data_IF_932145864632
#
_entry.id   IF_932145864632
#
_cell.length_a   1.000
_cell.length_b   1.000
_cell.length_c   1.000
_cell.angle_alpha   90.00
_cell.angle_beta   90.00
_cell.angle_gamma   90.00
#
_symmetry.space_group_name_H-M   'P 1'
#
loop_
_entity.id
_entity.type
_entity.pdbx_description
1 polymer ?
2 non-polymer ?
3 non-polymer ?
4 water ?
#
# COMPACT_ATOMS: atom_id res chain seq x y z
N UNK A 21 15.18 -9.54 22.31
CA UNK A 21 14.44 -9.33 21.03
C UNK A 21 13.32 -8.31 21.23
N UNK A 22 12.26 -8.40 20.43
CA UNK A 22 11.16 -7.44 20.55
C UNK A 22 10.21 -7.82 21.69
N UNK A 23 10.25 -7.04 22.76
CA UNK A 23 9.39 -7.28 23.91
C UNK A 23 8.20 -6.32 23.96
N UNK A 24 8.36 -5.11 23.42
CA UNK A 24 7.30 -4.11 23.47
C UNK A 24 7.34 -3.22 22.23
N UNK A 25 6.21 -3.12 21.54
CA UNK A 25 6.10 -2.35 20.31
C UNK A 25 5.15 -1.18 20.46
N UNK A 26 5.60 0.00 20.06
CA UNK A 26 4.75 1.17 19.97
C UNK A 26 4.09 1.20 18.61
N UNK A 27 2.76 1.19 18.59
CA UNK A 27 2.00 1.20 17.35
C UNK A 27 1.72 2.63 16.91
N UNK A 28 2.63 3.17 16.10
CA UNK A 28 2.52 4.56 15.66
C UNK A 28 1.57 4.72 14.48
N UNK A 29 0.30 4.41 14.72
CA UNK A 29 -0.73 4.56 13.72
C UNK A 29 -2.10 4.45 14.37
N UNK A 30 -3.13 4.23 13.54
CA UNK A 30 -4.51 4.23 14.03
C UNK A 30 -5.37 3.36 13.14
N UNK A 31 -6.67 3.33 13.44
CA UNK A 31 -7.64 2.65 12.61
C UNK A 31 -7.38 1.16 12.48
N UNK A 32 -7.68 0.62 11.30
CA UNK A 32 -7.66 -0.83 11.11
C UNK A 32 -6.23 -1.39 11.17
N UNK A 33 -5.27 -0.66 10.63
CA UNK A 33 -3.90 -1.17 10.58
C UNK A 33 -3.28 -1.24 11.96
N UNK A 34 -3.68 -0.31 12.84
CA UNK A 34 -3.23 -0.35 14.22
C UNK A 34 -3.71 -1.63 14.88
N UNK A 35 -4.96 -1.99 14.60
CA UNK A 35 -5.56 -3.21 15.13
C UNK A 35 -4.88 -4.43 14.53
N UNK A 36 -4.60 -4.37 13.23
CA UNK A 36 -3.89 -5.46 12.56
C UNK A 36 -2.56 -5.71 13.25
N UNK A 37 -1.83 -4.63 13.50
CA UNK A 37 -0.52 -4.72 14.15
C UNK A 37 -0.65 -5.25 15.56
N UNK A 38 -1.67 -4.79 16.28
CA UNK A 38 -1.90 -5.27 17.64
C UNK A 38 -2.12 -6.77 17.65
N UNK A 39 -2.96 -7.25 16.75
CA UNK A 39 -3.25 -8.67 16.66
C UNK A 39 -1.98 -9.48 16.43
N UNK A 40 -1.14 -9.01 15.52
CA UNK A 40 0.12 -9.68 15.21
C UNK A 40 1.03 -9.73 16.44
N UNK A 41 1.07 -8.64 17.18
CA UNK A 41 1.87 -8.57 18.40
C UNK A 41 1.36 -9.56 19.45
N UNK A 42 0.06 -9.53 19.69
CA UNK A 42 -0.55 -10.42 20.68
C UNK A 42 -0.21 -11.88 20.40
N UNK A 43 -0.30 -12.27 19.13
CA UNK A 43 -0.03 -13.64 18.75
C UNK A 43 1.44 -14.02 19.02
N UNK A 44 2.32 -13.01 18.99
CA UNK A 44 3.74 -13.23 19.24
C UNK A 44 4.12 -12.93 20.69
N UNK A 45 3.12 -12.61 21.52
CA UNK A 45 3.37 -12.31 22.91
C UNK A 45 4.14 -11.02 23.11
N UNK A 46 4.12 -10.14 22.11
CA UNK A 46 4.78 -8.85 22.20
C UNK A 46 3.84 -7.84 22.85
N UNK A 47 4.38 -7.06 23.78
CA UNK A 47 3.59 -6.04 24.47
C UNK A 47 3.31 -4.87 23.54
N UNK A 48 2.12 -4.30 23.65
CA UNK A 48 1.68 -3.24 22.76
C UNK A 48 1.51 -1.91 23.48
N UNK A 49 1.97 -0.85 22.83
CA UNK A 49 1.80 0.51 23.33
C UNK A 49 1.05 1.32 22.29
N UNK A 50 -0.20 1.65 22.59
CA UNK A 50 -1.03 2.39 21.64
C UNK A 50 -0.90 3.89 21.84
N UNK A 51 -0.25 4.56 20.90
CA UNK A 51 -0.20 6.02 20.89
C UNK A 51 -1.37 6.56 20.06
N UNK A 52 -2.10 7.50 20.62
CA UNK A 52 -3.32 7.98 19.99
C UNK A 52 -3.57 9.46 20.26
N UNK A 53 -4.36 10.08 19.40
CA UNK A 53 -4.79 11.46 19.63
C UNK A 53 -5.98 11.44 20.58
N UNK A 54 -6.48 12.63 20.94
CA UNK A 54 -7.59 12.72 21.87
C UNK A 54 -8.89 12.22 21.24
N UNK A 55 -8.98 12.32 19.91
CA UNK A 55 -10.18 11.93 19.19
C UNK A 55 -10.24 10.42 18.96
N UNK A 56 -9.13 9.72 19.21
CA UNK A 56 -9.05 8.28 18.96
C UNK A 56 -9.05 7.47 20.24
N UNK A 57 -9.51 8.10 21.32
CA UNK A 57 -9.52 7.48 22.63
C UNK A 57 -10.31 6.17 22.62
N UNK A 58 -11.31 6.10 21.74
CA UNK A 58 -12.21 4.95 21.73
C UNK A 58 -11.94 3.97 20.59
N UNK A 59 -10.76 4.06 19.98
CA UNK A 59 -10.38 3.10 18.96
C UNK A 59 -10.33 1.70 19.56
N UNK A 60 -10.76 0.71 18.79
CA UNK A 60 -10.81 -0.66 19.27
C UNK A 60 -9.45 -1.15 19.74
N UNK A 61 -8.39 -0.81 19.01
CA UNK A 61 -7.06 -1.29 19.36
C UNK A 61 -6.50 -0.58 20.58
N UNK A 62 -6.81 0.70 20.72
CA UNK A 62 -6.44 1.45 21.93
C UNK A 62 -7.05 0.76 23.16
N UNK A 63 -8.31 0.35 23.03
CA UNK A 63 -9.01 -0.29 24.14
C UNK A 63 -8.46 -1.68 24.45
N UNK A 64 -7.73 -2.26 23.51
CA UNK A 64 -7.17 -3.60 23.68
C UNK A 64 -5.69 -3.56 24.06
N UNK A 65 -5.03 -2.42 23.83
CA UNK A 65 -3.59 -2.31 24.05
C UNK A 65 -3.24 -2.47 25.53
N UNK A 66 -2.01 -2.92 25.77
CA UNK A 66 -1.53 -3.10 27.14
C UNK A 66 -1.29 -1.74 27.79
N UNK A 67 -0.74 -0.80 27.02
CA UNK A 67 -0.53 0.56 27.49
C UNK A 67 -1.02 1.57 26.46
N UNK A 68 -1.56 2.69 26.92
CA UNK A 68 -2.01 3.75 26.03
C UNK A 68 -1.37 5.07 26.41
N UNK A 69 -1.09 5.90 25.40
CA UNK A 69 -0.47 7.20 25.63
C UNK A 69 -0.99 8.23 24.65
N UNK A 70 -1.71 9.23 25.16
CA UNK A 70 -2.17 10.33 24.33
C UNK A 70 -0.97 11.15 23.87
N UNK A 71 -0.82 11.28 22.55
CA UNK A 71 0.33 11.99 21.99
C UNK A 71 -0.03 13.36 21.40
N UNK A 72 -1.30 13.74 21.48
CA UNK A 72 -1.70 15.05 21.02
C UNK A 72 -3.18 15.19 20.70
N UNK A 73 -3.57 16.39 20.24
CA UNK A 73 -4.95 16.70 19.85
C UNK A 73 -5.31 16.04 18.54
N UNK A 74 -6.55 16.20 18.09
CA UNK A 74 -7.08 15.42 16.98
C UNK A 74 -6.31 15.57 15.67
N UNK A 75 -5.97 16.81 15.28
CA UNK A 75 -5.33 16.97 13.97
C UNK A 75 -4.05 16.14 13.82
N UNK A 76 -3.91 15.47 12.68
CA UNK A 76 -2.78 14.56 12.43
C UNK A 76 -1.44 15.24 12.67
N UNK A 77 -1.31 16.48 12.20
CA UNK A 77 -0.06 17.23 12.32
C UNK A 77 0.38 17.32 13.78
N UNK A 78 -0.57 17.27 14.70
CA UNK A 78 -0.30 17.48 16.11
C UNK A 78 -0.18 16.18 16.90
N UNK A 79 -0.56 15.07 16.27
CA UNK A 79 -0.58 13.79 16.95
C UNK A 79 0.23 12.72 16.22
N UNK A 80 -0.34 12.16 15.16
CA UNK A 80 0.26 11.01 14.49
C UNK A 80 1.46 11.37 13.62
N UNK A 81 1.63 12.66 13.34
CA UNK A 81 2.83 13.13 12.64
C UNK A 81 3.76 13.85 13.61
N UNK A 82 3.46 13.74 14.91
CA UNK A 82 4.25 14.38 15.95
C UNK A 82 5.44 13.51 16.35
N UNK A 83 6.57 13.71 15.68
CA UNK A 83 7.73 12.86 15.87
C UNK A 83 8.26 12.92 17.31
N UNK A 84 8.44 14.14 17.86
CA UNK A 84 8.92 14.22 19.25
C UNK A 84 8.03 13.47 20.23
N UNK A 85 6.72 13.58 20.07
CA UNK A 85 5.78 12.97 21.01
C UNK A 85 5.74 11.45 20.88
N UNK A 86 5.88 10.95 19.65
CA UNK A 86 5.85 9.52 19.41
C UNK A 86 7.08 8.82 20.01
N UNK A 87 8.23 9.46 19.85
CA UNK A 87 9.46 8.91 20.40
C UNK A 87 9.48 9.01 21.92
N UNK A 88 8.84 10.04 22.45
CA UNK A 88 8.73 10.21 23.89
C UNK A 88 7.89 9.09 24.51
N UNK A 89 6.91 8.60 23.75
CA UNK A 89 6.05 7.52 24.22
C UNK A 89 6.82 6.21 24.22
N UNK A 90 7.67 6.01 23.21
CA UNK A 90 8.52 4.84 23.15
C UNK A 90 9.49 4.84 24.32
N UNK A 91 9.92 6.04 24.72
CA UNK A 91 10.88 6.20 25.82
C UNK A 91 10.26 5.86 27.18
N UNK A 92 9.14 6.50 27.49
CA UNK A 92 8.54 6.37 28.81
C UNK A 92 7.88 5.01 29.04
N UNK A 93 7.89 4.16 28.03
CA UNK A 93 7.36 2.81 28.18
C UNK A 93 8.46 1.76 28.09
N UNK A 94 9.62 2.15 27.57
CA UNK A 94 10.74 1.25 27.44
C UNK A 94 10.62 0.36 26.22
N UNK A 95 9.90 0.84 25.22
CA UNK A 95 9.64 0.06 24.01
C UNK A 95 10.95 -0.25 23.29
N UNK A 96 10.96 -1.34 22.54
CA UNK A 96 12.14 -1.72 21.77
C UNK A 96 11.99 -1.30 20.31
N UNK A 97 10.75 -1.08 19.88
CA UNK A 97 10.49 -0.89 18.46
C UNK A 97 9.24 -0.03 18.20
N UNK A 98 9.18 0.54 17.01
CA UNK A 98 8.03 1.34 16.59
C UNK A 98 7.56 0.92 15.19
N UNK A 99 6.30 0.51 15.11
CA UNK A 99 5.70 0.12 13.84
C UNK A 99 4.86 1.28 13.31
N UNK A 100 5.25 1.85 12.16
CA UNK A 100 4.61 3.05 11.59
C UNK A 100 3.35 2.78 10.75
N UNK A 101 2.95 1.52 10.62
CA UNK A 101 1.87 1.15 9.74
C UNK A 101 2.10 1.62 8.31
N UNK A 102 1.05 2.15 7.70
CA UNK A 102 1.15 2.77 6.38
C UNK A 102 0.66 4.21 6.48
N UNK A 103 1.05 5.04 5.51
CA UNK A 103 0.74 6.44 5.56
C UNK A 103 1.47 7.11 6.71
N UNK A 104 0.96 8.26 7.14
CA UNK A 104 1.58 9.02 8.23
C UNK A 104 3.10 9.07 8.11
N UNK A 105 3.82 8.49 9.08
CA UNK A 105 5.28 8.63 9.14
C UNK A 105 6.04 7.42 8.59
N UNK A 106 5.34 6.49 7.95
CA UNK A 106 5.95 5.22 7.56
C UNK A 106 7.02 5.34 6.48
N UNK A 107 6.94 6.38 5.66
CA UNK A 107 7.95 6.60 4.62
C UNK A 107 8.63 7.96 4.82
N UNK A 108 8.63 8.44 6.05
CA UNK A 108 9.32 9.66 6.42
C UNK A 108 10.73 9.31 6.89
N UNK A 109 11.72 9.60 6.05
CA UNK A 109 13.09 9.19 6.33
C UNK A 109 13.63 9.87 7.58
N UNK A 110 13.21 11.11 7.81
CA UNK A 110 13.63 11.83 9.01
C UNK A 110 13.15 11.09 10.26
N UNK A 111 11.93 10.57 10.21
CA UNK A 111 11.36 9.86 11.34
C UNK A 111 12.13 8.57 11.63
N UNK A 112 12.38 7.79 10.59
CA UNK A 112 13.09 6.52 10.75
C UNK A 112 14.53 6.78 11.19
N UNK A 113 15.14 7.83 10.65
CA UNK A 113 16.49 8.23 11.00
C UNK A 113 16.53 8.66 12.47
N UNK A 114 15.55 9.46 12.86
CA UNK A 114 15.46 9.98 14.21
C UNK A 114 15.14 8.87 15.20
N UNK A 115 14.37 7.88 14.75
CA UNK A 115 13.96 6.76 15.58
C UNK A 115 15.15 5.86 15.93
N UNK A 116 15.99 5.58 14.94
CA UNK A 116 17.19 4.77 15.17
C UNK A 116 18.21 5.55 16.00
N UNK A 117 18.37 6.84 15.70
CA UNK A 117 19.31 7.68 16.42
C UNK A 117 19.00 7.75 17.92
N UNK A 118 17.79 7.37 18.30
CA UNK A 118 17.40 7.37 19.71
C UNK A 118 17.39 5.96 20.31
N UNK A 119 17.86 4.98 19.53
CA UNK A 119 18.09 3.65 20.05
C UNK A 119 16.92 2.68 19.93
N UNK A 120 15.88 3.06 19.20
CA UNK A 120 14.76 2.17 18.97
C UNK A 120 14.85 1.50 17.62
N UNK A 121 14.27 0.31 17.50
CA UNK A 121 14.20 -0.38 16.22
C UNK A 121 13.02 0.17 15.42
N UNK A 122 13.31 0.62 14.21
CA UNK A 122 12.26 1.10 13.32
C UNK A 122 11.80 -0.09 12.47
N UNK A 123 10.52 -0.45 12.60
CA UNK A 123 9.99 -1.61 11.91
C UNK A 123 9.71 -1.25 10.45
N UNK A 124 10.75 -1.36 9.64
CA UNK A 124 10.73 -0.95 8.25
C UNK A 124 12.17 -0.87 7.78
N UNK A 125 12.40 -0.27 6.60
CA UNK A 125 13.77 -0.17 6.08
C UNK A 125 14.54 0.98 6.71
N UNK A 126 15.86 1.02 6.49
CA UNK A 126 16.68 2.08 7.06
C UNK A 126 16.43 3.40 6.33
N UNK A 127 16.77 4.51 6.99
CA UNK A 127 16.49 5.84 6.46
C UNK A 127 17.08 6.06 5.07
N UNK A 128 18.32 5.61 4.87
CA UNK A 128 18.98 5.75 3.58
C UNK A 128 18.16 5.12 2.45
N UNK A 129 17.69 3.90 2.68
CA UNK A 129 16.92 3.18 1.68
C UNK A 129 15.56 3.84 1.42
N UNK A 130 15.03 4.52 2.43
CA UNK A 130 13.77 5.24 2.26
C UNK A 130 13.98 6.48 1.41
N UNK A 131 15.07 7.21 1.70
CA UNK A 131 15.45 8.37 0.91
C UNK A 131 15.66 7.95 -0.54
N UNK A 132 16.36 6.84 -0.72
CA UNK A 132 16.70 6.34 -2.05
C UNK A 132 15.46 6.12 -2.90
N UNK A 133 14.52 5.35 -2.36
CA UNK A 133 13.32 4.98 -3.11
C UNK A 133 12.23 6.04 -2.99
N UNK A 134 12.50 7.10 -2.25
CA UNK A 134 11.56 8.18 -2.07
C UNK A 134 11.65 9.24 -3.15
N UNK A 135 12.83 9.32 -3.78
CA UNK A 135 13.02 10.21 -4.92
C UNK A 135 12.88 9.39 -6.19
N UNK A 136 12.06 9.89 -7.12
CA UNK A 136 11.59 9.08 -8.27
C UNK A 136 12.69 8.62 -9.22
N UNK A 137 13.53 9.52 -9.72
CA UNK A 137 14.57 9.11 -10.66
C UNK A 137 15.67 8.34 -9.94
N UNK A 138 16.03 8.79 -8.74
CA UNK A 138 16.98 8.04 -7.91
C UNK A 138 16.47 6.61 -7.71
N UNK A 139 15.15 6.44 -7.71
CA UNK A 139 14.54 5.12 -7.59
C UNK A 139 14.68 4.34 -8.88
N UNK A 140 14.15 4.91 -9.97
CA UNK A 140 14.25 4.29 -11.29
C UNK A 140 15.70 3.99 -11.62
N UNK A 141 16.60 4.79 -11.05
CA UNK A 141 18.03 4.57 -11.21
C UNK A 141 18.45 3.22 -10.65
N UNK A 142 18.07 2.96 -9.40
CA UNK A 142 18.48 1.75 -8.70
C UNK A 142 17.89 0.51 -9.37
N UNK A 143 16.59 0.57 -9.67
CA UNK A 143 15.89 -0.53 -10.30
C UNK A 143 16.58 -0.92 -11.60
N UNK A 144 16.90 0.07 -12.42
CA UNK A 144 17.58 -0.16 -13.69
C UNK A 144 18.86 -0.95 -13.46
N UNK A 145 19.66 -0.51 -12.49
CA UNK A 145 20.91 -1.18 -12.15
C UNK A 145 20.64 -2.62 -11.70
N UNK A 146 19.60 -2.80 -10.89
CA UNK A 146 19.30 -4.09 -10.29
C UNK A 146 18.71 -5.07 -11.29
N UNK A 147 18.29 -4.57 -12.45
CA UNK A 147 17.69 -5.41 -13.47
C UNK A 147 16.18 -5.32 -13.48
N UNK A 148 15.64 -4.43 -12.65
CA UNK A 148 14.19 -4.21 -12.61
C UNK A 148 13.78 -3.31 -13.78
N UNK A 149 12.84 -3.80 -14.61
CA UNK A 149 12.43 -3.07 -15.82
C UNK A 149 11.73 -1.75 -15.49
N UNK A 150 12.18 -0.68 -16.13
CA UNK A 150 11.60 0.63 -15.93
C UNK A 150 10.97 1.15 -17.21
N UNK A 151 10.13 2.17 -17.08
CA UNK A 151 9.52 2.80 -18.24
C UNK A 151 10.60 3.51 -19.05
N UNK A 152 10.65 3.24 -20.37
CA UNK A 152 11.60 3.97 -21.22
C UNK A 152 11.47 5.47 -21.02
N UNK A 153 12.56 6.12 -20.61
CA UNK A 153 12.53 7.55 -20.33
C UNK A 153 13.83 8.26 -20.61
N UNK A 154 13.93 9.49 -20.14
CA UNK A 154 15.16 10.27 -20.27
C UNK A 154 16.25 9.64 -19.41
N UNK A 155 15.86 8.73 -18.53
CA UNK A 155 16.81 8.07 -17.63
C UNK A 155 17.67 9.13 -16.95
N UNK A 156 17.03 9.92 -16.11
CA UNK A 156 17.67 11.07 -15.48
C UNK A 156 16.87 12.33 -15.74
N UNK A 157 17.28 13.45 -15.10
CA UNK A 157 16.62 14.74 -15.26
C UNK A 157 16.60 15.21 -16.71
N UNK A 158 15.59 16.00 -17.08
CA UNK A 158 15.49 16.52 -18.44
C UNK A 158 16.33 17.79 -18.61
N UNK A 159 17.14 17.81 -19.67
CA UNK A 159 17.80 19.04 -20.08
C UNK A 159 16.73 20.08 -20.39
N UNK A 160 17.16 21.33 -20.60
CA UNK A 160 16.23 22.39 -20.97
C UNK A 160 16.35 22.77 -22.43
N UNK A 161 17.32 22.17 -23.12
CA UNK A 161 17.47 22.35 -24.56
C UNK A 161 16.55 21.36 -25.26
N UNK A 162 15.54 21.89 -25.95
CA UNK A 162 14.49 21.04 -26.51
C UNK A 162 14.97 20.27 -27.74
N UNK A 163 15.83 20.90 -28.54
CA UNK A 163 16.37 20.25 -29.73
C UNK A 163 16.82 18.84 -29.40
N UNK A 164 17.27 18.64 -28.17
CA UNK A 164 17.76 17.34 -27.72
C UNK A 164 16.64 16.56 -27.03
N UNK A 165 15.83 17.25 -26.25
CA UNK A 165 14.65 16.63 -25.63
C UNK A 165 13.76 15.95 -26.66
N UNK A 166 13.61 16.57 -27.82
CA UNK A 166 12.79 16.02 -28.89
C UNK A 166 13.36 14.68 -29.37
N UNK A 167 14.68 14.52 -29.23
CA UNK A 167 15.33 13.27 -29.63
C UNK A 167 14.91 12.15 -28.71
N UNK A 168 15.11 12.35 -27.40
CA UNK A 168 14.70 11.37 -26.41
C UNK A 168 13.22 11.05 -26.58
N UNK A 169 12.40 12.09 -26.69
CA UNK A 169 10.96 11.92 -26.85
C UNK A 169 10.63 11.09 -28.08
N UNK A 170 11.25 11.42 -29.22
CA UNK A 170 11.03 10.66 -30.45
C UNK A 170 11.69 9.28 -30.32
N UNK A 171 12.76 9.20 -29.55
CA UNK A 171 13.46 7.94 -29.32
C UNK A 171 12.52 6.95 -28.65
N UNK A 172 11.88 7.37 -27.58
CA UNK A 172 11.01 6.49 -26.80
C UNK A 172 9.61 6.41 -27.40
N UNK A 173 9.17 7.49 -28.04
CA UNK A 173 7.94 7.48 -28.79
C UNK A 173 6.76 8.14 -28.09
N UNK A 174 6.24 9.20 -28.70
CA UNK A 174 5.03 9.84 -28.21
C UNK A 174 3.89 8.80 -28.19
N UNK A 175 2.98 8.92 -27.23
CA UNK A 175 2.94 9.96 -26.18
C UNK A 175 4.00 9.78 -25.11
N UNK A 176 4.51 10.90 -24.60
CA UNK A 176 5.40 10.89 -23.44
C UNK A 176 4.70 11.62 -22.31
N UNK A 177 5.28 11.54 -21.12
CA UNK A 177 4.71 12.19 -19.95
C UNK A 177 5.81 12.76 -19.04
N UNK A 178 5.68 14.03 -18.69
CA UNK A 178 6.64 14.68 -17.80
C UNK A 178 6.23 14.43 -16.36
N UNK A 179 7.19 14.02 -15.53
CA UNK A 179 6.88 13.64 -14.15
C UNK A 179 7.80 14.31 -13.13
N UNK A 180 7.19 14.80 -12.06
CA UNK A 180 7.94 15.37 -10.94
C UNK A 180 8.69 14.26 -10.22
N UNK A 181 9.95 14.53 -9.89
CA UNK A 181 10.79 13.53 -9.24
C UNK A 181 10.44 13.32 -7.78
N UNK A 182 9.64 14.21 -7.22
CA UNK A 182 9.24 14.10 -5.82
C UNK A 182 7.74 14.25 -5.66
N UNK A 183 6.99 13.75 -6.63
CA UNK A 183 5.54 13.84 -6.60
C UNK A 183 4.89 12.53 -6.22
N UNK A 189 2.66 15.96 -12.94
CA UNK A 189 2.41 15.11 -14.10
C UNK A 189 1.70 15.87 -15.22
N UNK A 190 2.27 15.78 -16.43
CA UNK A 190 1.71 16.46 -17.59
C UNK A 190 1.98 15.63 -18.85
N UNK A 191 0.91 15.29 -19.57
CA UNK A 191 1.01 14.41 -20.73
C UNK A 191 1.23 15.19 -22.02
N UNK A 192 2.15 14.70 -22.85
CA UNK A 192 2.46 15.34 -24.12
C UNK A 192 2.19 14.38 -25.27
N UNK A 193 1.37 14.81 -26.22
CA UNK A 193 0.92 13.96 -27.31
C UNK A 193 1.62 14.28 -28.63
N UNK A 194 2.04 15.52 -28.80
CA UNK A 194 2.71 15.94 -30.03
C UNK A 194 3.99 16.70 -29.74
N UNK A 195 4.91 16.66 -30.70
CA UNK A 195 6.22 17.28 -30.56
C UNK A 195 6.14 18.79 -30.38
N UNK A 196 5.11 19.40 -30.95
CA UNK A 196 4.98 20.86 -30.95
C UNK A 196 4.78 21.46 -29.56
N UNK A 197 4.35 20.64 -28.61
CA UNK A 197 4.03 21.15 -27.28
C UNK A 197 5.03 20.68 -26.23
N UNK A 198 6.23 20.30 -26.66
CA UNK A 198 7.25 19.83 -25.73
C UNK A 198 7.90 20.97 -24.97
N UNK A 199 8.75 21.73 -25.64
CA UNK A 199 9.40 22.92 -25.07
C UNK A 199 8.63 23.45 -23.86
N UNK A 200 7.35 23.74 -24.08
CA UNK A 200 6.52 24.40 -23.07
C UNK A 200 6.10 23.45 -21.94
N UNK A 201 5.56 22.29 -22.31
CA UNK A 201 5.10 21.32 -21.31
C UNK A 201 6.16 21.05 -20.24
N UNK A 202 7.43 21.10 -20.64
CA UNK A 202 8.52 20.83 -19.72
C UNK A 202 8.75 22.01 -18.76
N UNK A 203 8.48 23.22 -19.24
CA UNK A 203 8.64 24.42 -18.43
C UNK A 203 7.74 24.39 -17.20
N UNK A 204 6.56 23.82 -17.36
CA UNK A 204 5.50 23.93 -16.35
C UNK A 204 5.74 22.99 -15.17
N UNK A 205 6.20 23.57 -14.07
CA UNK A 205 6.47 22.82 -12.84
C UNK A 205 5.21 22.71 -11.99
N UNK A 216 12.94 18.97 -6.72
CA UNK A 216 11.97 19.78 -7.44
C UNK A 216 12.30 19.83 -8.94
N UNK A 217 12.73 18.70 -9.47
CA UNK A 217 13.09 18.59 -10.87
C UNK A 217 12.11 17.65 -11.58
N UNK A 218 12.29 17.47 -12.88
CA UNK A 218 11.37 16.66 -13.67
C UNK A 218 12.10 15.77 -14.69
N UNK A 219 11.59 14.56 -14.87
CA UNK A 219 12.11 13.67 -15.92
C UNK A 219 11.04 13.37 -16.97
N UNK A 220 11.46 12.74 -18.06
CA UNK A 220 10.58 12.43 -19.17
C UNK A 220 10.42 10.92 -19.23
N UNK A 221 9.23 10.45 -19.65
CA UNK A 221 8.94 9.03 -19.60
C UNK A 221 7.86 8.68 -20.62
N UNK A 222 7.82 7.42 -21.03
CA UNK A 222 6.81 6.96 -21.97
C UNK A 222 5.43 6.92 -21.31
N UNK A 223 4.42 7.40 -22.02
CA UNK A 223 3.07 7.41 -21.48
C UNK A 223 2.27 6.21 -21.98
N UNK A 224 1.79 5.40 -21.04
CA UNK A 224 1.05 4.19 -21.36
C UNK A 224 -0.45 4.44 -21.27
N UNK A 225 -1.17 4.12 -22.34
CA UNK A 225 -2.57 4.48 -22.47
C UNK A 225 -3.54 3.47 -21.87
N UNK A 226 -3.09 2.24 -21.73
CA UNK A 226 -3.97 1.14 -21.35
C UNK A 226 -3.35 0.23 -20.31
N UNK A 227 -2.70 0.80 -19.28
CA UNK A 227 -1.94 -0.03 -18.34
C UNK A 227 -2.78 -0.50 -17.17
N UNK A 228 -2.39 -1.65 -16.60
CA UNK A 228 -2.96 -2.13 -15.35
C UNK A 228 -1.96 -1.89 -14.23
N UNK A 229 -2.44 -1.74 -13.01
CA UNK A 229 -1.57 -1.59 -11.86
C UNK A 229 -1.27 -2.97 -11.25
N UNK A 230 -0.03 -3.41 -11.38
CA UNK A 230 0.38 -4.70 -10.86
C UNK A 230 1.62 -4.53 -9.99
N UNK A 231 1.56 -5.06 -8.77
CA UNK A 231 2.61 -4.82 -7.80
C UNK A 231 3.09 -6.12 -7.15
N UNK A 232 4.41 -6.20 -6.92
CA UNK A 232 5.01 -7.38 -6.33
C UNK A 232 5.34 -7.16 -4.86
N UNK A 233 4.85 -8.05 -4.01
CA UNK A 233 5.17 -8.01 -2.59
C UNK A 233 6.50 -8.70 -2.33
N UNK A 234 7.34 -8.10 -1.49
CA UNK A 234 8.60 -8.72 -1.11
C UNK A 234 8.82 -8.64 0.41
N UNK A 235 9.69 -9.52 0.89
CA UNK A 235 10.20 -9.49 2.26
C UNK A 235 11.70 -9.66 2.20
N UNK A 236 12.43 -8.93 3.03
CA UNK A 236 13.89 -9.08 3.12
C UNK A 236 14.33 -8.99 4.57
N UNK A 237 15.23 -9.86 4.97
CA UNK A 237 15.67 -9.91 6.36
C UNK A 237 17.13 -9.48 6.51
N UNK A 238 17.62 -9.50 7.73
CA UNK A 238 18.98 -9.08 8.02
C UNK A 238 19.96 -10.24 7.91
N UNK A 239 19.50 -11.36 7.37
CA UNK A 239 20.36 -12.51 7.08
C UNK A 239 20.68 -12.56 5.59
N UNK A 240 20.36 -11.49 4.89
CA UNK A 240 20.66 -11.38 3.47
C UNK A 240 19.68 -12.11 2.55
N UNK A 241 18.58 -12.57 3.12
CA UNK A 241 17.55 -13.24 2.34
C UNK A 241 16.53 -12.25 1.79
N UNK A 242 15.93 -12.59 0.66
CA UNK A 242 14.83 -11.82 0.10
C UNK A 242 13.92 -12.74 -0.69
N UNK A 243 12.62 -12.61 -0.44
CA UNK A 243 11.61 -13.40 -1.13
C UNK A 243 10.56 -12.50 -1.77
N UNK A 244 9.97 -12.98 -2.86
CA UNK A 244 8.86 -12.29 -3.49
C UNK A 244 7.62 -13.13 -3.27
N UNK A 245 6.51 -12.47 -2.97
CA UNK A 245 5.27 -13.15 -2.62
C UNK A 245 4.17 -12.85 -3.65
N UNK A 246 4.40 -13.32 -4.87
CA UNK A 246 3.45 -13.15 -5.96
C UNK A 246 3.07 -11.68 -6.13
N UNK A 247 1.97 -11.42 -6.83
CA UNK A 247 1.60 -10.04 -7.16
C UNK A 247 0.14 -9.73 -6.86
N UNK A 248 -0.18 -8.44 -6.85
CA UNK A 248 -1.54 -7.97 -6.67
C UNK A 248 -1.92 -7.03 -7.82
N UNK A 249 -3.18 -7.06 -8.22
CA UNK A 249 -3.68 -6.10 -9.22
C UNK A 249 -4.59 -5.10 -8.53
N UNK A 250 -4.23 -3.83 -8.61
CA UNK A 250 -4.97 -2.77 -7.95
C UNK A 250 -5.40 -1.71 -8.95
N UNK A 251 -5.96 -2.16 -10.07
CA UNK A 251 -6.28 -1.26 -11.18
C UNK A 251 -7.52 -0.40 -10.94
N UNK A 252 -8.45 -0.90 -10.13
CA UNK A 252 -9.65 -0.13 -9.78
C UNK A 252 -9.28 1.03 -8.86
N UNK A 253 -9.25 2.24 -9.41
CA UNK A 253 -8.85 3.42 -8.66
C UNK A 253 -9.73 4.63 -8.94
N UNK A 254 -9.84 5.51 -7.96
CA UNK A 254 -10.42 6.84 -8.15
C UNK A 254 -9.41 7.88 -7.68
N UNK A 255 -9.12 8.85 -8.53
CA UNK A 255 -8.11 9.86 -8.23
C UNK A 255 -6.85 9.21 -7.68
N UNK A 256 -6.44 8.11 -8.33
CA UNK A 256 -5.20 7.41 -7.98
C UNK A 256 -5.26 6.78 -6.59
N UNK A 257 -6.47 6.63 -6.06
CA UNK A 257 -6.66 5.96 -4.78
C UNK A 257 -7.31 4.59 -5.00
N UNK A 258 -6.65 3.55 -4.51
CA UNK A 258 -7.11 2.19 -4.72
C UNK A 258 -8.45 1.95 -4.04
N UNK A 259 -9.31 1.17 -4.72
CA UNK A 259 -10.65 0.92 -4.23
C UNK A 259 -10.89 -0.58 -4.03
N UNK A 260 -10.52 -1.37 -5.04
CA UNK A 260 -10.64 -2.82 -5.00
C UNK A 260 -9.31 -3.41 -5.46
N UNK A 261 -8.82 -4.41 -4.73
CA UNK A 261 -7.59 -5.10 -5.11
C UNK A 261 -7.80 -6.62 -5.13
N UNK A 262 -6.93 -7.34 -5.84
CA UNK A 262 -7.04 -8.78 -5.93
C UNK A 262 -5.68 -9.44 -6.11
N UNK A 263 -5.62 -10.74 -5.87
CA UNK A 263 -4.40 -11.52 -6.06
C UNK A 263 -4.77 -12.97 -6.35
N UNK A 264 -4.05 -13.62 -7.27
CA UNK A 264 -2.97 -13.01 -8.06
C UNK A 264 -3.55 -12.11 -9.13
N UNK A 265 -2.69 -11.48 -9.94
CA UNK A 265 -3.15 -10.65 -11.04
C UNK A 265 -3.52 -11.54 -12.23
N UNK A 266 -4.78 -11.43 -12.69
CA UNK A 266 -5.25 -12.23 -13.84
C UNK A 266 -4.31 -12.17 -15.05
N UNK A 267 -4.09 -13.31 -15.69
CA UNK A 267 -3.28 -13.37 -16.90
C UNK A 267 -1.80 -13.57 -16.64
N UNK A 268 -1.38 -13.36 -15.40
CA UNK A 268 0.03 -13.52 -15.05
C UNK A 268 0.35 -14.98 -14.75
N UNK A 269 1.27 -15.55 -15.52
CA UNK A 269 1.64 -16.96 -15.36
C UNK A 269 2.73 -17.14 -14.31
N UNK A 270 2.86 -18.37 -13.83
CA UNK A 270 3.89 -18.71 -12.85
C UNK A 270 5.27 -18.37 -13.39
N UNK A 271 5.43 -18.44 -14.70
CA UNK A 271 6.72 -18.19 -15.33
C UNK A 271 7.07 -16.70 -15.26
N UNK A 272 6.12 -15.87 -15.67
CA UNK A 272 6.31 -14.42 -15.62
C UNK A 272 6.50 -13.98 -14.16
N UNK A 273 5.70 -14.58 -13.28
CA UNK A 273 5.78 -14.30 -11.85
C UNK A 273 7.21 -14.49 -11.33
N UNK A 274 7.80 -15.64 -11.66
CA UNK A 274 9.17 -15.96 -11.25
C UNK A 274 10.14 -14.91 -11.76
N UNK A 275 9.95 -14.49 -13.01
CA UNK A 275 10.86 -13.55 -13.66
C UNK A 275 10.90 -12.23 -12.89
N UNK A 276 9.80 -11.50 -12.92
CA UNK A 276 9.74 -10.19 -12.29
C UNK A 276 9.93 -10.29 -10.77
N UNK A 277 9.38 -11.36 -10.20
CA UNK A 277 9.50 -11.60 -8.77
C UNK A 277 10.95 -11.72 -8.32
N UNK A 278 11.72 -12.54 -9.04
CA UNK A 278 13.12 -12.76 -8.68
C UNK A 278 13.95 -11.50 -8.90
N UNK A 279 13.56 -10.68 -9.88
CA UNK A 279 14.24 -9.41 -10.13
C UNK A 279 14.06 -8.47 -8.96
N UNK A 280 12.84 -8.43 -8.43
CA UNK A 280 12.53 -7.59 -7.28
C UNK A 280 13.27 -8.07 -6.04
N UNK A 281 13.34 -9.39 -5.86
CA UNK A 281 14.05 -9.96 -4.73
C UNK A 281 15.53 -9.60 -4.78
N UNK A 282 16.12 -9.72 -5.97
CA UNK A 282 17.51 -9.34 -6.16
C UNK A 282 17.73 -7.87 -5.86
N UNK A 283 16.82 -7.03 -6.33
CA UNK A 283 16.94 -5.59 -6.11
C UNK A 283 16.94 -5.27 -4.62
N UNK A 284 16.15 -6.00 -3.85
CA UNK A 284 16.13 -5.84 -2.41
C UNK A 284 17.54 -5.97 -1.84
N UNK A 285 18.24 -7.02 -2.26
CA UNK A 285 19.59 -7.28 -1.76
C UNK A 285 20.57 -6.22 -2.28
N UNK A 286 20.44 -5.85 -3.54
CA UNK A 286 21.33 -4.84 -4.13
C UNK A 286 21.25 -3.51 -3.39
N UNK A 287 20.04 -3.11 -2.99
CA UNK A 287 19.85 -1.81 -2.33
C UNK A 287 19.88 -1.94 -0.81
N UNK A 288 20.00 -3.16 -0.31
CA UNK A 288 20.07 -3.39 1.12
C UNK A 288 18.73 -3.24 1.82
N UNK A 289 17.66 -3.67 1.17
CA UNK A 289 16.32 -3.51 1.73
C UNK A 289 16.11 -4.38 2.95
N UNK A 290 15.19 -3.96 3.81
CA UNK A 290 14.90 -4.67 5.05
C UNK A 290 13.42 -4.54 5.39
N UNK A 291 12.78 -5.66 5.70
CA UNK A 291 11.38 -5.68 6.07
C UNK A 291 10.46 -5.90 4.87
N UNK A 292 9.20 -5.51 5.04
CA UNK A 292 8.21 -5.65 3.97
C UNK A 292 8.24 -4.45 3.03
N UNK A 293 7.98 -4.71 1.76
CA UNK A 293 7.94 -3.66 0.77
C UNK A 293 7.20 -4.14 -0.48
N UNK A 294 6.85 -3.20 -1.35
CA UNK A 294 6.14 -3.52 -2.58
C UNK A 294 6.69 -2.74 -3.76
N UNK A 295 6.94 -3.46 -4.85
CA UNK A 295 7.33 -2.84 -6.12
C UNK A 295 6.10 -2.70 -7.00
N UNK A 296 5.70 -1.46 -7.27
CA UNK A 296 4.54 -1.18 -8.09
C UNK A 296 4.94 -0.96 -9.55
N UNK A 297 4.23 -1.65 -10.45
CA UNK A 297 4.50 -1.55 -11.88
C UNK A 297 3.25 -1.16 -12.65
N UNK A 298 3.45 -0.57 -13.81
CA UNK A 298 2.39 -0.47 -14.81
C UNK A 298 2.54 -1.69 -15.70
N UNK A 299 1.44 -2.39 -15.96
CA UNK A 299 1.47 -3.61 -16.76
C UNK A 299 0.70 -3.41 -18.05
N UNK A 300 1.39 -3.52 -19.17
CA UNK A 300 0.77 -3.32 -20.48
C UNK A 300 1.40 -4.20 -21.54
N UNK A 301 0.55 -4.90 -22.29
CA UNK A 301 0.97 -5.80 -23.36
C UNK A 301 2.10 -6.74 -22.94
N UNK A 302 1.97 -7.30 -21.74
CA UNK A 302 2.91 -8.31 -21.26
C UNK A 302 4.21 -7.75 -20.73
N UNK A 303 4.30 -6.42 -20.64
CA UNK A 303 5.52 -5.77 -20.15
C UNK A 303 5.28 -5.10 -18.80
N UNK A 304 6.26 -5.26 -17.91
CA UNK A 304 6.22 -4.57 -16.62
C UNK A 304 7.06 -3.31 -16.68
N UNK A 305 6.57 -2.23 -16.08
CA UNK A 305 7.32 -0.99 -16.02
C UNK A 305 7.24 -0.39 -14.61
N UNK A 306 8.38 -0.42 -13.91
CA UNK A 306 8.44 0.09 -12.55
C UNK A 306 8.09 1.57 -12.49
N UNK A 307 7.30 1.95 -11.49
CA UNK A 307 6.98 3.36 -11.27
C UNK A 307 7.18 3.81 -9.82
N UNK A 308 7.14 2.88 -8.87
CA UNK A 308 7.37 3.23 -7.47
C UNK A 308 7.53 2.01 -6.58
N UNK A 309 8.36 2.15 -5.55
CA UNK A 309 8.42 1.16 -4.48
C UNK A 309 7.85 1.75 -3.21
N UNK A 310 6.81 1.11 -2.67
CA UNK A 310 6.32 1.47 -1.35
C UNK A 310 7.16 0.74 -0.32
N UNK A 311 7.92 1.52 0.45
CA UNK A 311 8.85 0.96 1.42
C UNK A 311 8.17 0.80 2.77
N UNK A 312 7.13 -0.01 2.80
CA UNK A 312 6.28 -0.19 3.97
C UNK A 312 5.29 -1.28 3.67
N UNK A 313 4.53 -1.68 4.69
CA UNK A 313 3.36 -2.53 4.48
C UNK A 313 2.35 -1.72 3.67
N UNK A 314 1.50 -2.40 2.91
CA UNK A 314 0.46 -1.71 2.18
C UNK A 314 -0.92 -2.10 2.71
N UNK A 315 -1.89 -1.22 2.47
CA UNK A 315 -3.27 -1.45 2.86
C UNK A 315 -3.75 -2.83 2.40
N UNK A 316 -3.46 -3.16 1.15
CA UNK A 316 -4.07 -4.32 0.50
C UNK A 316 -3.28 -5.61 0.71
N UNK A 317 -2.36 -5.60 1.66
CA UNK A 317 -1.51 -6.77 1.89
C UNK A 317 -2.30 -8.04 2.19
N UNK A 318 -3.51 -7.90 2.77
CA UNK A 318 -4.24 -9.13 3.12
C UNK A 318 -4.52 -10.08 1.95
N UNK A 319 -4.76 -9.58 0.74
CA UNK A 319 -5.07 -10.50 -0.36
C UNK A 319 -3.88 -11.42 -0.65
N UNK A 320 -2.67 -10.92 -0.42
CA UNK A 320 -1.47 -11.73 -0.62
C UNK A 320 -1.37 -12.80 0.46
N UNK A 321 -1.82 -12.47 1.68
CA UNK A 321 -1.76 -13.41 2.78
C UNK A 321 -2.69 -14.58 2.50
N UNK A 322 -3.83 -14.30 1.89
CA UNK A 322 -4.84 -15.33 1.64
C UNK A 322 -4.38 -16.36 0.61
N UNK A 323 -3.60 -15.92 -0.38
CA UNK A 323 -3.17 -16.82 -1.45
C UNK A 323 -1.80 -17.48 -1.20
N UNK A 324 -1.06 -17.00 -0.20
CA UNK A 324 0.26 -17.56 0.10
C UNK A 324 0.35 -18.19 1.49
N UNK A 325 -0.60 -17.86 2.37
CA UNK A 325 -0.57 -18.37 3.73
C UNK A 325 0.46 -17.66 4.58
N UNK A 326 1.03 -16.58 4.05
CA UNK A 326 2.03 -15.82 4.78
C UNK A 326 1.38 -14.73 5.64
N UNK A 327 1.86 -14.60 6.87
CA UNK A 327 1.45 -13.52 7.75
C UNK A 327 2.45 -12.38 7.62
N UNK A 328 2.11 -11.39 6.81
CA UNK A 328 3.07 -10.35 6.43
C UNK A 328 3.51 -9.47 7.60
N UNK A 329 2.57 -9.14 8.48
CA UNK A 329 2.90 -8.27 9.61
C UNK A 329 3.70 -9.02 10.67
N UNK A 330 3.44 -10.32 10.84
CA UNK A 330 4.26 -11.15 11.72
C UNK A 330 5.68 -11.23 11.21
N UNK A 331 5.84 -11.32 9.89
CA UNK A 331 7.17 -11.36 9.29
C UNK A 331 7.87 -10.01 9.50
N UNK A 332 7.13 -8.91 9.40
CA UNK A 332 7.69 -7.61 9.69
C UNK A 332 8.30 -7.58 11.08
N UNK A 333 7.58 -8.12 12.05
CA UNK A 333 8.02 -8.11 13.44
C UNK A 333 9.22 -9.04 13.65
N UNK A 334 9.16 -10.23 13.10
CA UNK A 334 10.28 -11.18 13.18
C UNK A 334 11.54 -10.55 12.60
N UNK A 335 11.38 -9.89 11.45
CA UNK A 335 12.52 -9.31 10.75
C UNK A 335 13.16 -8.16 11.53
N UNK A 336 12.32 -7.33 12.15
CA UNK A 336 12.80 -6.24 13.00
C UNK A 336 13.52 -6.82 14.22
N UNK A 337 13.10 -8.01 14.64
CA UNK A 337 13.70 -8.67 15.79
C UNK A 337 15.06 -9.28 15.45
N UNK A 338 15.45 -9.22 14.19
CA UNK A 338 16.73 -9.74 13.75
C UNK A 338 16.64 -11.16 13.25
N UNK A 339 15.44 -11.71 13.24
CA UNK A 339 15.23 -13.08 12.75
C UNK A 339 15.22 -13.15 11.23
N UNK A 340 15.48 -14.36 10.70
CA UNK A 340 15.34 -14.62 9.26
C UNK A 340 13.87 -14.78 8.88
N UNK A 341 13.53 -14.49 7.63
CA UNK A 341 12.21 -14.80 7.10
C UNK A 341 11.95 -16.28 7.41
N UNK A 342 10.74 -16.58 7.88
CA UNK A 342 10.46 -17.90 8.44
C UNK A 342 10.18 -18.96 7.39
N UNK A 343 10.50 -18.67 6.14
CA UNK A 343 10.28 -19.61 5.05
C UNK A 343 11.20 -19.26 3.88
N UNK A 344 11.40 -20.23 3.00
CA UNK A 344 12.23 -20.02 1.81
C UNK A 344 11.34 -19.84 0.60
N UNK A 345 11.91 -19.34 -0.49
CA UNK A 345 11.15 -19.04 -1.70
C UNK A 345 10.38 -20.26 -2.20
N UNK A 346 11.01 -21.43 -2.13
CA UNK A 346 10.43 -22.66 -2.65
C UNK A 346 9.15 -23.04 -1.90
N UNK A 347 9.04 -22.57 -0.66
CA UNK A 347 7.88 -22.89 0.18
C UNK A 347 6.63 -22.14 -0.26
N UNK A 348 6.79 -21.11 -1.07
CA UNK A 348 5.67 -20.27 -1.47
C UNK A 348 5.02 -20.75 -2.76
N UNK A 349 3.77 -21.17 -2.66
CA UNK A 349 2.97 -21.53 -3.83
C UNK A 349 1.66 -20.74 -3.82
N UNK A 350 1.34 -20.12 -4.95
CA UNK A 350 0.06 -19.45 -5.10
C UNK A 350 -1.06 -20.49 -5.10
N UNK A 351 -2.08 -20.26 -4.28
CA UNK A 351 -3.26 -21.12 -4.30
C UNK A 351 -4.54 -20.31 -4.21
N UNK A 352 -5.42 -20.50 -5.19
CA UNK A 352 -6.71 -19.84 -5.19
C UNK A 352 -6.60 -18.38 -5.55
N UNK A 353 -7.56 -17.59 -5.08
CA UNK A 353 -7.68 -16.19 -5.48
C UNK A 353 -8.34 -15.39 -4.36
N UNK A 354 -7.96 -14.12 -4.21
CA UNK A 354 -8.48 -13.29 -3.13
C UNK A 354 -8.85 -11.89 -3.64
N UNK A 355 -9.84 -11.29 -2.98
CA UNK A 355 -10.31 -9.96 -3.33
C UNK A 355 -10.47 -9.12 -2.07
N UNK A 356 -10.26 -7.81 -2.19
CA UNK A 356 -10.48 -6.89 -1.08
C UNK A 356 -11.25 -5.66 -1.54
N UNK A 357 -12.27 -5.28 -0.77
CA UNK A 357 -13.01 -4.04 -0.98
C UNK A 357 -12.73 -3.11 0.20
N UNK A 358 -12.21 -1.93 -0.09
CA UNK A 358 -12.00 -0.91 0.94
C UNK A 358 -13.33 -0.23 1.22
N UNK A 359 -13.87 -0.49 2.40
CA UNK A 359 -15.14 0.09 2.78
C UNK A 359 -14.91 1.42 3.50
N UNK A 360 -15.38 2.50 2.89
CA UNK A 360 -15.17 3.85 3.37
C UNK A 360 -16.46 4.48 3.84
N UNK A 361 -16.35 5.34 4.86
CA UNK A 361 -17.49 6.14 5.31
C UNK A 361 -17.59 7.36 4.41
N UNK A 362 -18.29 7.20 3.29
CA UNK A 362 -18.45 8.29 2.35
C UNK A 362 -19.68 8.05 1.47
N UNK A 363 -20.20 9.12 0.87
CA UNK A 363 -21.28 9.01 -0.10
C UNK A 363 -20.79 8.23 -1.31
N UNK A 364 -21.56 7.22 -1.75
CA UNK A 364 -21.08 6.33 -2.81
C UNK A 364 -20.98 6.96 -4.19
N UNK A 365 -21.52 8.17 -4.35
CA UNK A 365 -21.45 8.87 -5.63
C UNK A 365 -20.60 10.16 -5.56
N UNK A 366 -20.81 10.94 -4.51
CA UNK A 366 -20.09 12.21 -4.37
C UNK A 366 -18.75 12.01 -3.67
N UNK A 367 -18.68 10.97 -2.85
CA UNK A 367 -17.46 10.62 -2.13
C UNK A 367 -17.13 11.62 -1.02
N UNK A 368 -18.11 12.45 -0.69
CA UNK A 368 -18.06 13.29 0.50
C UNK A 368 -17.95 12.40 1.73
N UNK A 369 -16.97 12.66 2.62
CA UNK A 369 -16.88 11.85 3.84
C UNK A 369 -18.19 11.84 4.62
N UNK A 370 -18.48 10.73 5.29
CA UNK A 370 -19.71 10.61 6.07
C UNK A 370 -19.39 10.17 7.51
N UNK A 371 -18.85 11.11 8.31
CA UNK A 371 -18.54 10.83 9.71
C UNK A 371 -19.82 10.66 10.52
N UNK A 372 -19.74 10.01 11.68
CA UNK A 372 -20.90 9.87 12.53
C UNK A 372 -20.92 8.57 13.30
N UNK A 373 -21.95 8.41 14.13
CA UNK A 373 -22.10 7.23 14.97
C UNK A 373 -22.61 6.04 14.17
N UNK A 374 -21.95 4.90 14.31
CA UNK A 374 -22.46 3.66 13.74
C UNK A 374 -23.45 3.06 14.74
N UNK A 375 -24.74 3.21 14.46
CA UNK A 375 -25.78 2.77 15.37
C UNK A 375 -25.91 1.26 15.39
N UNK A 376 -25.69 0.63 14.24
CA UNK A 376 -25.71 -0.82 14.14
C UNK A 376 -24.65 -1.31 13.15
N UNK A 377 -23.80 -2.22 13.61
CA UNK A 377 -22.86 -2.91 12.72
C UNK A 377 -23.17 -4.38 12.65
N UNK A 378 -23.28 -4.90 11.44
CA UNK A 378 -23.27 -6.34 11.24
C UNK A 378 -22.22 -6.69 10.19
N UNK A 379 -21.20 -7.41 10.62
CA UNK A 379 -20.13 -7.81 9.72
C UNK A 379 -20.36 -9.23 9.22
N UNK A 380 -20.02 -9.50 7.95
CA UNK A 380 -20.29 -10.79 7.33
C UNK A 380 -19.30 -11.83 7.82
N UNK A 381 -19.57 -13.11 7.55
CA UNK A 381 -18.69 -14.18 7.96
C UNK A 381 -18.84 -15.39 7.06
N UNK A 382 -18.38 -16.53 7.55
CA UNK A 382 -18.48 -17.77 6.80
C UNK A 382 -17.18 -18.14 6.11
N UNK A 383 -17.21 -19.24 5.37
CA UNK A 383 -16.04 -19.75 4.68
C UNK A 383 -15.45 -18.73 3.69
N UNK A 384 -14.17 -18.45 3.83
CA UNK A 384 -13.44 -17.61 2.89
C UNK A 384 -13.77 -16.14 2.99
N UNK A 385 -14.33 -15.73 4.13
CA UNK A 385 -14.62 -14.32 4.36
C UNK A 385 -13.77 -13.81 5.51
N UNK A 386 -13.06 -12.71 5.25
CA UNK A 386 -12.21 -12.10 6.26
C UNK A 386 -12.55 -10.62 6.39
N UNK A 387 -12.61 -10.17 7.64
CA UNK A 387 -13.06 -8.82 7.97
C UNK A 387 -12.02 -8.14 8.84
N UNK A 388 -11.36 -7.14 8.27
CA UNK A 388 -10.35 -6.38 8.99
C UNK A 388 -10.86 -4.96 9.26
N UNK A 389 -11.32 -4.73 10.48
CA UNK A 389 -11.92 -3.45 10.81
C UNK A 389 -11.84 -3.14 12.29
N UNK A 390 -11.71 -1.85 12.61
CA UNK A 390 -11.66 -1.38 13.98
C UNK A 390 -13.04 -0.89 14.43
N UNK A 391 -13.96 -0.85 13.48
CA UNK A 391 -15.32 -0.37 13.75
C UNK A 391 -16.11 -1.35 14.60
N UNK A 392 -16.96 -0.80 15.46
CA UNK A 392 -17.87 -1.61 16.27
C UNK A 392 -19.16 -0.82 16.47
N UNK A 393 -20.25 -1.54 16.72
CA UNK A 393 -21.52 -0.89 16.98
C UNK A 393 -21.40 0.09 18.13
N UNK A 394 -21.80 1.34 17.89
CA UNK A 394 -21.71 2.38 18.90
C UNK A 394 -20.51 3.28 18.69
N UNK A 395 -19.61 2.89 17.80
CA UNK A 395 -18.41 3.66 17.50
C UNK A 395 -18.76 4.84 16.60
N UNK A 396 -18.14 5.99 16.87
CA UNK A 396 -18.31 7.17 16.03
C UNK A 396 -17.10 7.36 15.13
N UNK A 397 -17.33 7.41 13.83
CA UNK A 397 -16.26 7.66 12.87
C UNK A 397 -15.92 9.15 12.86
N UNK A 398 -14.69 9.49 13.29
CA UNK A 398 -14.30 10.90 13.38
C UNK A 398 -14.08 11.54 12.02
N UNK A 399 -14.08 12.87 11.96
CA UNK A 399 -13.89 13.64 10.72
C UNK A 399 -12.42 13.87 10.41
N UNK A 400 -11.56 13.68 11.40
CA UNK A 400 -10.18 14.19 11.36
C UNK A 400 -9.24 13.42 10.42
N UNK A 401 -9.59 12.19 10.07
CA UNK A 401 -8.68 11.32 9.33
C UNK A 401 -9.32 10.78 8.06
N UNK A 402 -8.69 9.79 7.44
CA UNK A 402 -9.21 9.22 6.19
C UNK A 402 -10.55 8.54 6.45
N UNK A 403 -11.22 8.12 5.39
CA UNK A 403 -12.59 7.60 5.48
C UNK A 403 -12.67 6.07 5.58
N UNK A 404 -11.55 5.38 5.47
CA UNK A 404 -11.58 3.91 5.46
C UNK A 404 -11.93 3.39 6.84
N UNK A 405 -12.98 2.57 6.91
CA UNK A 405 -13.46 2.04 8.18
C UNK A 405 -13.37 0.51 8.26
N UNK A 406 -13.30 -0.16 7.11
CA UNK A 406 -13.18 -1.61 7.08
C UNK A 406 -12.60 -2.12 5.78
N UNK A 407 -11.96 -3.29 5.85
CA UNK A 407 -11.51 -3.98 4.65
C UNK A 407 -12.16 -5.37 4.62
N UNK A 408 -13.03 -5.57 3.65
CA UNK A 408 -13.68 -6.86 3.44
C UNK A 408 -12.85 -7.67 2.46
N UNK A 409 -12.40 -8.84 2.90
CA UNK A 409 -11.52 -9.68 2.08
C UNK A 409 -12.13 -11.05 1.89
N UNK A 410 -12.19 -11.52 0.65
CA UNK A 410 -12.70 -12.86 0.39
C UNK A 410 -11.68 -13.72 -0.32
N UNK A 411 -11.78 -15.03 -0.13
CA UNK A 411 -10.89 -15.98 -0.77
C UNK A 411 -11.73 -17.08 -1.40
N UNK A 412 -11.31 -17.53 -2.57
CA UNK A 412 -11.97 -18.64 -3.23
C UNK A 412 -10.97 -19.50 -3.99
N UNK A 413 -11.37 -20.71 -4.36
CA UNK A 413 -10.49 -21.57 -5.14
C UNK A 413 -10.30 -21.04 -6.56
N UNK A 414 -11.18 -20.15 -6.99
CA UNK A 414 -11.01 -19.45 -8.25
C UNK A 414 -11.39 -17.97 -8.12
N UNK A 415 -11.08 -17.19 -9.15
CA UNK A 415 -11.39 -15.77 -9.13
C UNK A 415 -12.89 -15.54 -9.05
N UNK A 416 -13.65 -16.36 -9.76
CA UNK A 416 -15.11 -16.25 -9.79
C UNK A 416 -15.70 -16.45 -8.40
N UNK A 417 -15.27 -17.50 -7.71
CA UNK A 417 -15.77 -17.79 -6.37
C UNK A 417 -15.47 -16.62 -5.44
N UNK A 418 -14.26 -16.09 -5.52
CA UNK A 418 -13.87 -14.95 -4.69
C UNK A 418 -14.82 -13.77 -4.90
N UNK A 419 -15.16 -13.52 -6.16
CA UNK A 419 -16.05 -12.41 -6.51
C UNK A 419 -17.47 -12.65 -6.00
N UNK A 420 -17.99 -13.85 -6.22
CA UNK A 420 -19.34 -14.18 -5.77
C UNK A 420 -19.39 -14.12 -4.25
N UNK A 421 -18.29 -14.52 -3.62
CA UNK A 421 -18.17 -14.53 -2.18
C UNK A 421 -18.20 -13.08 -1.66
N UNK A 422 -17.51 -12.20 -2.37
CA UNK A 422 -17.48 -10.78 -2.02
C UNK A 422 -18.87 -10.17 -2.14
N UNK A 423 -19.52 -10.45 -3.26
CA UNK A 423 -20.87 -9.94 -3.50
C UNK A 423 -21.81 -10.34 -2.36
N UNK A 424 -21.77 -11.60 -1.97
CA UNK A 424 -22.63 -12.11 -0.90
C UNK A 424 -22.30 -11.46 0.44
N UNK A 425 -21.02 -11.41 0.77
CA UNK A 425 -20.59 -10.82 2.03
C UNK A 425 -21.05 -9.36 2.13
N UNK A 426 -20.91 -8.62 1.03
CA UNK A 426 -21.30 -7.22 0.99
C UNK A 426 -22.79 -7.04 1.29
N UNK A 427 -23.61 -7.94 0.76
CA UNK A 427 -25.06 -7.82 0.91
C UNK A 427 -25.50 -8.13 2.35
N UNK A 428 -24.70 -8.93 3.06
CA UNK A 428 -24.98 -9.23 4.47
C UNK A 428 -24.54 -8.09 5.38
N UNK A 429 -23.60 -7.29 4.89
CA UNK A 429 -22.99 -6.25 5.71
C UNK A 429 -23.95 -5.10 5.99
N UNK A 430 -24.19 -4.83 7.27
CA UNK A 430 -24.95 -3.65 7.68
C UNK A 430 -24.06 -2.65 8.41
N UNK A 431 -24.12 -1.39 7.98
CA UNK A 431 -23.45 -0.31 8.69
C UNK A 431 -24.41 0.88 8.76
N UNK A 432 -25.17 0.94 9.84
CA UNK A 432 -26.24 1.92 9.99
C UNK A 432 -25.79 3.16 10.76
N UNK A 433 -26.17 4.32 10.26
CA UNK A 433 -25.84 5.58 10.90
C UNK A 433 -25.09 6.51 9.96
N UNK A 434 -24.29 5.92 9.07
CA UNK A 434 -23.49 6.69 8.11
C UNK A 434 -23.63 6.11 6.71
N UNK A 435 -23.21 6.89 5.71
CA UNK A 435 -23.14 6.40 4.33
C UNK A 435 -21.83 5.65 4.13
N UNK A 436 -21.86 4.63 3.28
CA UNK A 436 -20.63 3.93 2.93
C UNK A 436 -20.57 3.76 1.41
N UNK A 437 -19.43 3.33 0.92
CA UNK A 437 -19.25 3.12 -0.52
C UNK A 437 -19.59 1.69 -0.94
N UNK A 438 -20.28 0.95 -0.06
CA UNK A 438 -20.66 -0.41 -0.39
C UNK A 438 -21.42 -0.50 -1.72
N UNK A 439 -22.37 0.41 -1.96
CA UNK A 439 -23.08 0.40 -3.24
C UNK A 439 -22.13 0.49 -4.45
N UNK A 440 -21.04 1.22 -4.30
CA UNK A 440 -20.06 1.34 -5.37
C UNK A 440 -19.40 -0.02 -5.64
N UNK A 441 -18.99 -0.70 -4.57
CA UNK A 441 -18.35 -2.01 -4.69
C UNK A 441 -19.27 -2.97 -5.41
N UNK A 442 -20.54 -2.97 -5.01
CA UNK A 442 -21.51 -3.88 -5.61
C UNK A 442 -21.67 -3.61 -7.10
N UNK A 443 -21.47 -2.35 -7.48
CA UNK A 443 -21.53 -1.95 -8.89
C UNK A 443 -20.32 -2.50 -9.63
N UNK A 444 -19.16 -2.37 -8.99
CA UNK A 444 -17.90 -2.85 -9.55
C UNK A 444 -17.90 -4.36 -9.73
N UNK A 445 -18.43 -5.07 -8.73
CA UNK A 445 -18.37 -6.53 -8.72
C UNK A 445 -19.30 -7.16 -9.74
N UNK A 446 -20.40 -6.49 -10.08
CA UNK A 446 -21.33 -7.02 -11.06
C UNK A 446 -21.02 -6.49 -12.46
N UNK A 447 -19.95 -5.71 -12.57
CA UNK A 447 -19.51 -5.20 -13.86
C UNK A 447 -19.00 -6.34 -14.73
N UNK A 448 -19.55 -6.47 -15.93
CA UNK A 448 -19.17 -7.56 -16.84
C UNK A 448 -17.69 -7.54 -17.19
N UNK A 449 -17.13 -6.35 -17.36
CA UNK A 449 -15.72 -6.23 -17.70
C UNK A 449 -14.80 -6.62 -16.54
N UNK A 450 -15.17 -6.23 -15.33
CA UNK A 450 -14.40 -6.62 -14.14
C UNK A 450 -14.48 -8.13 -13.94
N UNK A 451 -15.65 -8.70 -14.25
CA UNK A 451 -15.86 -10.14 -14.15
C UNK A 451 -14.94 -10.86 -15.12
N UNK A 452 -14.74 -10.25 -16.30
CA UNK A 452 -13.86 -10.80 -17.32
C UNK A 452 -12.41 -10.75 -16.84
N UNK A 453 -12.05 -9.64 -16.19
CA UNK A 453 -10.72 -9.46 -15.66
C UNK A 453 -9.83 -8.61 -16.55
N UNK A 454 -8.86 -7.92 -15.94
CA UNK A 454 -7.86 -7.20 -16.69
C UNK A 454 -8.21 -5.77 -17.04
N UNK A 455 -9.23 -5.19 -16.43
CA UNK A 455 -9.56 -3.80 -16.68
C UNK A 455 -8.39 -2.92 -16.24
N UNK A 456 -8.21 -1.80 -16.94
CA UNK A 456 -7.05 -0.95 -16.73
C UNK A 456 -7.29 0.12 -15.66
N UNK A 457 -6.26 0.91 -15.37
CA UNK A 457 -6.31 1.88 -14.27
C UNK A 457 -7.29 3.03 -14.50
N UNK A 458 -7.82 3.15 -15.72
CA UNK A 458 -8.76 4.23 -16.04
C UNK A 458 -10.22 3.80 -15.98
N UNK A 459 -10.46 2.50 -15.81
CA UNK A 459 -11.80 1.95 -16.02
C UNK A 459 -12.86 2.45 -15.03
N UNK A 460 -12.49 2.60 -13.77
CA UNK A 460 -13.48 2.98 -12.75
C UNK A 460 -14.00 4.39 -12.97
N UNK A 461 -13.10 5.36 -13.06
CA UNK A 461 -13.48 6.75 -13.29
C UNK A 461 -14.34 6.85 -14.54
N UNK A 462 -14.05 5.97 -15.50
CA UNK A 462 -14.80 5.91 -16.74
C UNK A 462 -16.21 5.38 -16.51
N UNK A 463 -16.34 4.31 -15.72
CA UNK A 463 -17.67 3.75 -15.44
C UNK A 463 -18.51 4.76 -14.65
N UNK A 464 -17.90 5.40 -13.67
CA UNK A 464 -18.58 6.41 -12.86
C UNK A 464 -19.09 7.54 -13.74
N UNK A 465 -18.23 8.00 -14.66
CA UNK A 465 -18.60 9.03 -15.60
C UNK A 465 -19.83 8.62 -16.40
N UNK A 466 -19.85 7.36 -16.83
CA UNK A 466 -20.98 6.83 -17.58
C UNK A 466 -22.09 6.37 -16.65
X LIG B 1 -1.66 1.79 -0.34
X LIG B 1 -1.61 0.83 -1.50
X LIG B 1 -3.08 2.25 -0.13
X LIG B 1 -1.14 1.09 0.91
X LIG B 1 -0.78 2.99 -0.61
X LIG C 1 0.84 6.39 -4.21
X LIG C 1 1.67 7.52 -3.64
X LIG C 1 -0.50 6.28 -3.41
X LIG C 1 1.65 5.04 -4.05
X LIG C 1 0.79 8.42 -6.45
X LIG C 1 1.07 9.27 -5.24
X LIG C 1 -0.48 8.99 -7.14
X LIG C 1 0.49 6.67 -5.97
X LIG C 1 1.97 9.58 -8.59
X LIG C 1 3.38 9.78 -9.11
X LIG C 1 1.46 10.90 -8.04
X LIG C 1 1.98 8.51 -7.43
X LIG C 1 1.03 9.07 -9.74
X LIG C 1 0.90 7.69 -9.96
X LIG C 1 -0.07 7.43 -11.07
X LIG C 1 0.22 8.29 -12.23
X LIG C 1 0.04 6.08 -11.52
X LIG C 1 -0.82 5.20 -10.75
X LIG C 1 -0.38 6.10 -12.88
X LIG C 1 -1.81 5.90 -12.96
X LIG C 1 -0.04 7.40 -13.39
X LIG C 1 1.12 7.28 -14.19
X LIG C 1 2.36 7.65 -13.86
X LIG C 1 3.19 7.39 -14.85
X LIG C 1 2.51 6.84 -15.87
X LIG C 1 2.85 6.38 -17.15
X LIG C 1 4.21 6.45 -17.57
X LIG C 1 1.92 5.88 -17.94
X LIG C 1 0.63 5.80 -17.55
X LIG C 1 0.25 6.24 -16.33
X LIG C 1 1.17 6.76 -15.47
X LIG C 1 -0.74 5.42 -3.34
X LIG C 1 1.75 4.85 -3.18
X LIG C 1 -0.50 9.86 -7.07
X LIG C 1 -0.45 6.46 -6.12
X LIG C 1 1.04 6.08 -6.51
X LIG C 1 1.77 7.32 -10.21
X LIG C 1 0.58 7.26 -9.15
X LIG C 1 -0.98 7.61 -10.75
X LIG C 1 0.95 5.78 -11.47
X LIG C 1 -1.63 5.25 -11.06
X LIG C 1 0.08 5.41 -13.39
X LIG C 1 -2.23 6.63 -12.68
X LIG C 1 -0.78 7.75 -13.92
X LIG C 1 2.62 8.05 -12.99
X LIG C 1 4.47 7.09 -18.14
X LIG C 1 4.81 5.82 -17.28
X LIG C 1 -0.03 5.43 -18.14
#
# INVERSE_FOLDING_TARGET
>A
MGSSHHHHHHSSGLVPRGSHMLEKVVIANRGEIALRILRACKELGIKTVAVHSTADRDLKHVLLADETICIGPAPSAKSYLNIPAIIAAAEVTGADAIHPGYGFLSENADFAEQVERSGFTFIGPTADVIRLMGDKVSAIKAMKKAGVPCVPGSDGPVSNDIAKNKEIAKRIGYPIIIKASGGGGGRGMRVVRSEDALEESIAMTKAEAKAAFNNDMVYMEKYLENPRHVEIQVLADTHGNAVYLAERDCSMQRRHQKVVEEAPAPGITEEVRRDIGSRCANACVEIGYRGAGTFEFLYENGEFYFIEMNTRIQVEHPVTEMITGVDLVKEQLRIAAGLPISFKQEDIKVKGHAMECRINAEDPKTFLPSPGKVNHLHSPGGLGVRWDSHVYGGYTVPPHYDSMIAKLITYGDTREVAIRRMQNALSETIIDGIKTNIPLHELILEDENFQKGGTNIHYLEKKLGMNE
>B hetero
1 PO4 P O1 O2 O3 O4
>C hetero
1 ACP PG O1G O2G O3G PB O1B O2B C3B PA O1A O2A O3A O5' C5' C4' O4' C3' O3' C2' O2' C1' N9 C8 N7 C5 C6 N6 N1 C2 N3 C4 HOG2 HOG3 HOB2 H3B1 H3B2 H5'1 H5'2 H4' H3' HO3' H2' HO2' H1' H8 HN61 HN62 H2
#
